data_IF_861109730310
#
_entry.id   IF_861109730310
#
_cell.length_a   1.000
_cell.length_b   1.000
_cell.length_c   1.000
_cell.angle_alpha   90.00
_cell.angle_beta   90.00
_cell.angle_gamma   90.00
#
_symmetry.space_group_name_H-M   'P 1'
#
loop_
_entity.id
_entity.type
_entity.pdbx_description
1 polymer ?
#
# COMPACT_ATOMS: atom_id res chain seq x y z
N UNK A 1 11.08 11.74 -7.54
CA UNK A 1 9.63 11.33 -7.29
C UNK A 1 8.86 10.57 -8.45
N UNK A 2 9.49 10.78 -9.77
CA UNK A 2 8.80 9.79 -10.84
C UNK A 2 9.51 8.13 -10.23
N UNK A 3 10.51 8.06 -10.17
CA UNK A 3 11.26 7.01 -9.83
C UNK A 3 11.18 6.40 -8.67
N UNK A 4 10.57 7.16 -7.64
CA UNK A 4 9.67 6.67 -6.43
C UNK A 4 8.38 6.10 -6.63
N UNK A 5 7.71 6.59 -7.28
CA UNK A 5 6.38 6.16 -7.99
C UNK A 5 6.56 5.03 -8.57
N UNK A 6 7.99 4.98 -9.74
CA UNK A 6 7.67 3.60 -10.20
C UNK A 6 7.93 2.59 -9.31
N UNK A 7 9.09 2.71 -8.65
CA UNK A 7 9.20 1.73 -7.23
C UNK A 7 7.78 1.27 -6.29
N UNK A 8 7.33 1.95 -6.05
CA UNK A 8 5.57 1.68 -5.32
C UNK A 8 5.23 1.30 -6.34
N UNK A 9 4.64 1.78 -7.30
CA UNK A 9 3.89 0.90 -8.24
C UNK A 9 4.53 -0.58 -8.96
N UNK A 10 5.67 -1.27 -8.04
CA UNK A 10 6.40 -2.45 -8.55
C UNK A 10 5.85 -3.27 -7.21
N UNK A 11 5.96 -2.98 -6.76
CA UNK A 11 5.25 -3.32 -5.37
C UNK A 11 4.24 -4.04 -4.98
N UNK A 12 4.10 -5.37 -4.72
CA UNK A 12 2.57 -6.22 -4.25
C UNK A 12 2.01 -5.37 -3.19
N UNK A 13 0.99 -4.87 -2.93
CA UNK A 13 0.42 -4.25 -2.37
C UNK A 13 -1.16 -4.61 -2.29
N UNK A 14 -1.65 -5.93 -2.52
CA UNK A 14 -3.46 -6.13 -2.32
C UNK A 14 -3.56 -5.69 -1.30
N UNK A 15 -4.50 -5.35 -1.02
CA UNK A 15 -5.25 -4.71 0.89
C UNK A 15 -5.39 -6.39 1.17
N UNK A 16 -5.21 -6.12 2.77
CA UNK A 16 -4.91 -7.25 4.04
C UNK A 16 -3.37 -8.10 3.29
N UNK A 17 -2.33 -7.44 2.69
CA UNK A 17 -1.21 -8.15 2.32
C UNK A 17 -0.33 -6.97 1.76
N UNK A 18 -0.08 -6.04 2.74
CA UNK A 18 0.73 -4.68 2.39
C UNK A 18 2.06 -4.53 3.48
N UNK A 19 2.81 -5.81 3.23
CA UNK A 19 3.90 -5.80 4.03
C UNK A 19 5.29 -5.55 3.03
N UNK A 20 4.98 -5.72 1.78
CA UNK A 20 5.69 -4.92 1.13
C UNK A 20 6.31 -3.75 0.56
N UNK A 21 5.00 -3.26 1.04
CA UNK A 21 4.92 -1.94 0.21
C UNK A 21 4.86 -0.98 1.60
N UNK A 22 4.47 -1.73 2.93
CA UNK A 22 5.13 -1.14 4.30
C UNK A 22 6.43 -1.17 4.77
N UNK A 23 7.05 -2.21 4.32
CA UNK A 23 8.33 -2.39 4.58
C UNK A 23 9.64 -1.25 3.98
N UNK A 24 9.00 -1.12 2.69
CA UNK A 24 9.42 0.25 2.00
C UNK A 24 9.26 1.40 2.29
N UNK A 25 8.23 1.91 2.84
CA UNK A 25 7.70 3.07 2.64
C UNK A 25 8.54 3.24 4.53
N UNK A 26 8.36 2.45 5.25
CA UNK A 26 8.80 2.63 6.22
C UNK A 26 10.51 2.64 6.44
N UNK A 27 11.41 2.35 5.79
CA UNK A 27 12.76 2.58 4.84
C UNK A 27 13.03 4.24 4.24
N UNK A 28 12.35 4.25 3.78
CA UNK A 28 11.97 5.90 2.85
C UNK A 28 11.69 6.80 3.97
N UNK A 29 10.48 6.59 4.79
CA UNK A 29 10.48 7.68 5.56
C UNK A 29 11.13 7.64 7.09
N UNK A 30 11.69 6.06 7.49
CA UNK A 30 12.55 6.72 8.37
C UNK A 30 13.79 7.61 8.58
N UNK A 31 14.46 8.26 7.86
CA UNK A 31 15.32 8.94 8.14
C UNK A 31 14.75 10.59 7.85
N UNK A 32 13.45 10.58 7.82
CA UNK A 32 12.55 12.05 7.70
C UNK A 32 12.15 12.06 8.83
N UNK A 33 11.31 11.23 9.94
CA UNK A 33 10.62 10.93 11.11
C UNK A 33 11.31 10.77 11.81
N UNK A 34 10.64 11.74 13.39
CA UNK A 34 11.30 11.66 15.08
C UNK A 34 10.84 10.24 15.70
N UNK A 35 9.50 10.14 14.86
CA UNK A 35 9.19 8.75 15.50
C UNK A 35 8.59 7.88 14.69
N UNK A 36 8.19 6.97 15.01
CA UNK A 36 7.75 5.45 13.67
C UNK A 36 7.46 4.46 14.67
N UNK A 37 5.58 4.18 14.32
CA UNK A 37 5.06 2.90 14.56
C UNK A 37 4.50 2.13 13.64
N UNK A 38 4.18 0.85 13.89
CA UNK A 38 3.29 0.27 13.00
C UNK A 38 2.07 -0.14 14.33
N UNK A 39 0.87 0.17 13.66
CA UNK A 39 -0.23 -0.35 14.52
C UNK A 39 -0.69 -1.67 14.83
N UNK A 40 -1.36 -2.45 15.20
CA UNK A 40 -2.34 -3.77 15.46
C UNK A 40 -3.02 -3.84 13.76
N UNK A 41 -3.15 -2.51 13.33
CA UNK A 41 -4.26 -2.76 11.93
C UNK A 41 -2.65 -3.07 10.57
N UNK A 42 -1.39 -3.00 10.90
CA UNK A 42 -0.71 -2.71 10.12
C UNK A 42 -0.41 -0.88 9.46
N UNK A 43 -1.02 0.15 10.07
CA UNK A 43 -0.72 1.17 9.38
C UNK A 43 1.00 2.32 9.71
N UNK A 44 1.41 2.67 9.56
CA UNK A 44 2.45 2.94 9.30
C UNK A 44 2.03 4.61 9.87
N UNK A 45 2.18 5.28 10.39
CA UNK A 45 2.65 6.54 11.68
C UNK A 45 3.78 7.07 11.65
N UNK A 46 3.79 7.91 11.33
CA UNK A 46 5.60 8.98 10.94
C UNK A 46 4.85 10.18 11.91
N UNK A 47 6.19 10.55 12.97
CA UNK A 47 5.65 11.78 13.71
C UNK A 47 7.24 12.80 12.85
N UNK A 48 6.73 13.76 12.89
CA UNK A 48 7.63 15.11 12.61
C UNK A 48 7.46 16.40 13.33
N UNK A 49 8.44 16.92 14.08
CA UNK A 49 8.52 17.77 14.65
C UNK A 49 8.63 18.86 14.02
N UNK A 50 7.53 20.00 13.81
CA UNK A 50 7.65 21.15 13.64
C UNK A 50 9.09 22.19 13.43
N UNK A 51 8.78 22.90 12.78
CA UNK A 51 10.30 23.87 12.95
C UNK A 51 10.03 25.12 13.89
N UNK A 52 8.56 24.98 13.70
CA UNK A 52 8.22 26.40 14.66
C UNK A 52 6.85 25.97 15.66
N UNK A 53 7.26 26.33 17.42
CA UNK A 53 5.80 25.59 17.81
C UNK A 53 4.43 26.47 17.58
N UNK A 54 3.94 26.69 16.87
CA UNK A 54 2.17 26.97 16.47
C UNK A 54 1.33 26.37 17.51
N UNK A 55 1.21 25.28 18.10
CA UNK A 55 0.44 24.68 18.23
C UNK A 55 -0.19 23.76 17.62
N UNK A 56 -0.13 24.12 16.18
CA UNK A 56 -1.05 23.71 15.44
C UNK A 56 -0.40 22.02 15.15
N UNK A 57 -1.30 21.31 14.86
CA UNK A 57 -0.72 20.00 14.60
C UNK A 57 -1.70 19.85 13.21
N UNK A 58 -0.61 18.88 11.95
CA UNK A 58 -1.30 18.85 10.38
C UNK A 58 -1.22 17.17 10.46
N UNK A 59 -2.09 16.53 10.18
CA UNK A 59 -2.67 15.61 9.60
C UNK A 59 -2.25 15.26 8.16
N UNK A 60 -1.56 14.12 7.78
CA UNK A 60 -1.37 13.46 5.92
C UNK A 60 -1.91 12.20 6.29
N UNK A 61 -2.48 11.76 5.82
CA UNK A 61 -3.69 10.09 5.32
C UNK A 61 -2.98 9.93 3.96
N UNK A 62 -3.22 8.64 3.54
CA UNK A 62 -3.24 8.20 1.99
C UNK A 62 -3.18 6.77 2.89
N UNK A 63 -4.09 5.85 1.73
CA UNK A 63 -3.23 4.43 1.76
C UNK A 63 -2.48 3.88 0.75
N UNK A 64 -1.90 2.77 1.66
CA UNK A 64 -1.30 1.97 0.67
C UNK A 64 -1.65 0.81 0.16
N UNK A 65 -2.37 0.30 0.09
CA UNK A 65 -3.15 -0.90 -0.57
C UNK A 65 -3.36 -0.64 -2.00
N UNK A 66 -3.34 -1.61 -2.96
CA UNK A 66 -4.40 -1.70 -4.23
C UNK A 66 -5.10 -2.43 -4.41
N UNK A 67 -5.78 -2.62 -5.39
CA UNK A 67 -6.83 -3.35 -5.99
C UNK A 67 -5.83 -4.99 -6.72
N UNK A 68 -6.21 -5.80 -6.68
CA UNK A 68 -5.83 -6.95 -7.19
C UNK A 68 -6.80 -8.55 -7.36
N UNK A 69 -6.69 -9.31 -7.54
CA UNK A 69 -6.71 -10.51 -8.32
C UNK A 69 -6.42 -12.05 -6.81
N UNK A 70 -7.27 -12.24 -6.80
CA UNK A 70 -6.77 -13.64 -5.67
C UNK A 70 -7.30 -14.86 -6.47
N UNK A 71 -6.11 -15.56 -6.52
CA UNK A 71 -6.65 -17.00 -7.36
C UNK A 71 -7.24 -18.06 -6.16
N UNK A 72 -8.43 -18.47 -6.56
CA UNK A 72 -8.99 -19.54 -5.51
C UNK A 72 -8.72 -20.65 -6.18
N UNK A 73 -8.45 -21.27 -7.78
CA UNK A 73 -8.38 -22.24 -8.52
C UNK A 73 -7.55 -22.34 -9.10
N UNK A 74 -6.90 -23.71 -9.51
CA UNK A 74 -6.07 -23.54 -11.00
C UNK A 74 -6.83 -24.86 -11.33
N UNK A 75 -7.31 -24.81 -12.61
CA UNK A 75 -8.24 -26.01 -13.17
C UNK A 75 -7.55 -26.88 -13.96
N UNK A 76 -7.65 -28.67 -14.01
CA UNK A 76 -7.04 -29.16 -14.75
C UNK A 76 -6.74 -28.93 -16.19
N UNK A 77 -7.33 -28.45 -17.02
CA UNK A 77 -7.57 -27.18 -17.96
C UNK A 77 -6.39 -25.95 -17.89
N UNK A 78 -6.09 -25.52 -16.89
CA UNK A 78 -5.12 -24.59 -16.81
C UNK A 78 -5.69 -23.13 -16.98
N UNK A 79 -7.00 -23.33 -16.76
CA UNK A 79 -7.60 -21.97 -16.34
C UNK A 79 -7.23 -21.19 -14.42
N UNK A 80 -7.43 -20.27 -14.24
CA UNK A 80 -7.43 -19.53 -13.40
C UNK A 80 -8.60 -19.03 -12.59
N UNK A 81 -9.40 -19.42 -11.77
CA UNK A 81 -10.71 -19.26 -10.80
C UNK A 81 -10.03 -18.43 -9.81
N UNK A 82 -10.60 -17.04 -10.24
CA UNK A 82 -10.09 -15.64 -9.43
C UNK A 82 -11.59 -14.89 -8.72
N UNK A 83 -11.35 -14.38 -7.45
CA UNK A 83 -12.04 -13.29 -6.79
C UNK A 83 -11.37 -11.91 -7.53
N UNK A 84 -11.31 -10.90 -7.26
CA UNK A 84 -11.55 -9.37 -6.74
C UNK A 84 -11.59 -9.11 -5.40
N UNK A 85 -10.24 -8.29 -5.14
CA UNK A 85 -10.22 -7.50 -4.27
C UNK A 85 -9.97 -6.50 -4.45
N UNK A 86 -10.84 -5.56 -3.54
CA UNK A 86 -11.00 -3.93 -3.41
C UNK A 86 -11.91 -3.64 -4.74
N UNK A 87 -11.79 -2.96 -5.14
CA UNK A 87 -13.24 -1.83 -6.02
C UNK A 87 -12.31 -2.16 -7.62
N UNK A 88 -12.73 -3.45 -8.15
CA UNK A 88 -12.30 -3.64 -9.51
C UNK A 88 -13.66 -3.91 -10.42
N UNK A 89 -14.21 -2.90 -10.91
CA UNK A 89 -14.77 -3.27 -12.22
C UNK A 89 -14.48 -4.01 -13.63
N UNK A 90 -15.53 -5.83 -12.89
CA UNK A 90 -14.98 -7.12 -13.79
C UNK A 90 -15.21 -6.98 -15.25
N UNK A 91 -16.07 -5.72 -15.69
CA UNK A 91 -16.08 -5.16 -16.88
C UNK A 91 -14.67 -4.88 -17.92
N UNK A 92 -14.12 -4.21 -17.55
CA UNK A 92 -12.99 -3.65 -17.59
C UNK A 92 -11.70 -4.80 -17.25
N UNK A 93 -11.68 -6.08 -16.91
CA UNK A 93 -10.76 -7.08 -17.19
C UNK A 93 -10.83 -7.91 -18.26
N UNK A 94 -11.71 -7.86 -19.11
CA UNK A 94 -11.68 -8.88 -20.53
C UNK A 94 -10.65 -7.93 -21.61
N UNK A 95 -9.94 -8.75 -22.17
CA UNK A 95 -8.55 -8.40 -22.98
C UNK A 95 -7.32 -7.57 -22.12
N UNK A 96 -7.23 -7.64 -20.71
CA UNK A 96 -6.31 -6.78 -20.05
C UNK A 96 -5.32 -8.30 -19.83
#
# INVERSE_FOLDING_TARGET
MRELLERLCALNAVSSWEDEVRAFLLAEVEPHADRLRVDALGNLIAWKKGRKHTGSKLLLTAHMDEVGLMIRQITDDGYLKFDTVGAIDRRVLLGK
#
